data_IF_504503697423
#
_entry.id   IF_504503697423
#
_cell.length_a   1.000
_cell.length_b   1.000
_cell.length_c   1.000
_cell.angle_alpha   90.00
_cell.angle_beta   90.00
_cell.angle_gamma   90.00
#
_symmetry.space_group_name_H-M   'P 1'
#
loop_
_entity.id
_entity.type
_entity.pdbx_description
1 polymer ?
#
# COMPACT_ATOMS: atom_id res chain seq x y z
N UNK A 1 26.33 -28.15 -42.23
CA UNK A 1 25.46 -27.61 -41.54
C UNK A 1 24.61 -27.86 -40.63
N UNK A 2 25.05 -29.32 -40.06
CA UNK A 2 24.37 -29.71 -38.94
C UNK A 2 24.52 -29.16 -37.58
N UNK A 3 25.62 -28.45 -36.75
CA UNK A 3 26.18 -28.36 -35.82
C UNK A 3 25.40 -26.93 -35.57
N UNK A 4 25.11 -26.21 -36.30
CA UNK A 4 24.06 -24.63 -36.05
C UNK A 4 23.12 -25.24 -35.49
N UNK A 5 22.22 -25.95 -36.41
CA UNK A 5 20.97 -26.35 -36.48
C UNK A 5 20.58 -27.47 -35.14
N UNK A 6 21.44 -28.08 -34.36
CA UNK A 6 21.73 -28.85 -33.19
C UNK A 6 21.76 -27.70 -31.75
N UNK A 7 22.54 -26.28 -32.20
CA UNK A 7 22.33 -25.60 -31.13
C UNK A 7 21.47 -24.51 -31.37
N UNK A 8 20.84 -24.24 -32.08
CA UNK A 8 19.04 -23.77 -31.89
C UNK A 8 18.46 -25.12 -31.34
N UNK A 9 18.47 -25.77 -31.51
CA UNK A 9 17.75 -26.83 -31.09
C UNK A 9 17.70 -27.40 -29.75
N UNK A 10 18.63 -27.02 -29.08
CA UNK A 10 19.37 -27.34 -27.53
C UNK A 10 18.44 -25.85 -26.87
N UNK A 11 18.99 -24.50 -28.05
CA UNK A 11 18.51 -23.58 -27.63
C UNK A 11 16.80 -23.12 -27.36
N UNK A 12 15.97 -23.70 -28.53
CA UNK A 12 14.89 -23.93 -28.22
C UNK A 12 13.95 -25.16 -27.42
N UNK A 13 15.08 -26.14 -27.38
CA UNK A 13 14.88 -27.22 -25.59
C UNK A 13 14.98 -26.53 -24.86
N UNK A 14 15.97 -25.72 -24.12
CA UNK A 14 16.17 -25.41 -23.53
C UNK A 14 15.27 -23.93 -22.69
N UNK A 15 14.84 -23.47 -23.86
CA UNK A 15 13.86 -22.17 -23.89
C UNK A 15 12.51 -22.54 -23.09
N UNK A 16 12.26 -23.89 -23.75
CA UNK A 16 11.06 -24.44 -23.83
C UNK A 16 11.23 -25.56 -22.25
N UNK A 17 11.75 -25.74 -22.05
CA UNK A 17 11.69 -26.61 -20.22
C UNK A 17 12.45 -25.93 -19.08
N UNK A 18 12.99 -24.76 -19.35
CA UNK A 18 12.51 -23.89 -18.70
C UNK A 18 11.53 -22.99 -18.61
N UNK A 19 10.67 -22.55 -19.43
CA UNK A 19 9.30 -21.89 -19.76
C UNK A 19 7.92 -22.88 -19.12
N UNK A 20 8.03 -24.58 -18.99
CA UNK A 20 7.42 -25.49 -18.79
C UNK A 20 7.58 -25.43 -17.31
N UNK A 21 8.63 -25.56 -16.83
CA UNK A 21 9.15 -25.69 -15.57
C UNK A 21 8.99 -24.20 -14.56
N UNK A 22 9.19 -23.58 -15.22
CA UNK A 22 8.79 -22.12 -14.85
C UNK A 22 7.16 -21.42 -14.72
N UNK A 23 6.91 -21.98 -15.86
CA UNK A 23 5.41 -22.16 -15.51
C UNK A 23 4.48 -23.04 -14.74
N UNK A 24 5.09 -23.75 -14.28
CA UNK A 24 4.40 -24.74 -13.15
C UNK A 24 4.94 -24.45 -11.92
N UNK A 25 6.73 -23.48 -11.47
CA UNK A 25 6.61 -22.63 -10.59
C UNK A 25 5.61 -21.63 -10.45
N UNK A 26 4.87 -20.59 -11.33
CA UNK A 26 3.97 -19.46 -11.08
C UNK A 26 2.79 -19.77 -10.83
N UNK A 27 2.64 -21.03 -11.20
CA UNK A 27 0.87 -22.42 -10.64
C UNK A 27 1.66 -21.98 -9.34
N UNK A 28 2.85 -23.22 -9.18
CA UNK A 28 2.91 -23.44 -7.87
C UNK A 28 3.27 -22.41 -6.38
N UNK A 29 3.53 -21.14 -6.69
CA UNK A 29 4.13 -19.56 -6.24
C UNK A 29 2.55 -19.06 -5.75
N UNK A 30 1.41 -19.19 -6.87
CA UNK A 30 0.40 -18.56 -6.29
C UNK A 30 -0.31 -19.43 -5.22
N UNK A 31 -0.62 -20.35 -5.11
CA UNK A 31 -0.98 -21.71 -3.85
C UNK A 31 -0.05 -21.91 -2.69
N UNK A 32 0.87 -20.89 -2.39
CA UNK A 32 2.01 -21.44 -1.30
C UNK A 32 1.80 -20.27 0.37
N UNK A 33 0.85 -20.86 0.77
CA UNK A 33 0.16 -19.74 2.06
C UNK A 33 1.03 -19.93 2.93
N UNK A 34 1.63 -18.36 3.42
CA UNK A 34 2.88 -18.63 4.58
C UNK A 34 1.69 -18.60 5.96
N UNK A 35 2.36 -18.92 6.66
CA UNK A 35 1.32 -18.43 8.30
C UNK A 35 1.83 -17.04 8.54
N UNK A 36 0.79 -16.64 9.09
CA UNK A 36 0.40 -15.12 9.32
C UNK A 36 1.30 -14.90 10.66
N UNK A 37 2.00 -13.79 10.55
CA UNK A 37 2.84 -13.33 11.87
C UNK A 37 1.65 -13.29 13.32
N UNK A 38 2.00 -13.29 14.49
CA UNK A 38 0.99 -13.79 15.37
C UNK A 38 -0.23 -12.63 15.59
N UNK A 39 0.73 -11.26 15.08
CA UNK A 39 -0.12 -10.32 15.49
C UNK A 39 -1.28 -10.54 14.17
N UNK A 40 -1.37 -10.80 13.55
CA UNK A 40 -2.80 -10.96 12.05
C UNK A 40 -3.31 -12.48 12.36
N UNK A 41 -3.25 -13.27 13.14
CA UNK A 41 -3.65 -14.44 13.00
C UNK A 41 -5.15 -14.12 13.35
N UNK A 42 -5.97 -13.65 14.25
CA UNK A 42 -6.99 -13.13 14.49
C UNK A 42 -7.91 -12.42 13.04
N UNK A 43 -7.26 -11.63 12.42
CA UNK A 43 -7.52 -10.80 11.19
C UNK A 43 -8.56 -11.91 10.44
N UNK A 44 -8.66 -13.25 9.94
CA UNK A 44 -8.32 -13.93 9.48
C UNK A 44 -10.19 -14.39 9.84
N UNK A 45 -10.24 -14.57 11.18
CA UNK A 45 -11.30 -15.25 11.83
C UNK A 45 -12.39 -13.79 11.70
N UNK A 46 -11.90 -12.50 11.68
CA UNK A 46 -12.57 -11.76 11.28
C UNK A 46 -13.53 -11.04 10.33
N UNK A 47 -12.73 -11.52 9.02
CA UNK A 47 -12.97 -11.07 7.59
C UNK A 47 -14.74 -12.30 7.52
N UNK A 48 -15.33 -11.71 6.86
CA UNK A 48 -16.46 -12.49 6.20
C UNK A 48 -16.00 -13.52 5.02
N UNK A 49 -16.49 -14.93 5.07
CA UNK A 49 -15.65 -16.19 4.83
C UNK A 49 -15.64 -16.04 3.27
N UNK A 50 -16.63 -15.05 2.28
CA UNK A 50 -15.77 -14.91 1.13
C UNK A 50 -14.49 -13.98 0.99
N UNK A 51 -14.36 -12.93 1.93
CA UNK A 51 -13.45 -11.55 1.52
C UNK A 51 -12.13 -12.93 2.24
N UNK A 52 -11.95 -13.79 3.43
CA UNK A 52 -10.93 -14.76 3.64
C UNK A 52 -10.71 -15.66 2.69
N UNK A 53 -11.42 -16.27 1.99
CA UNK A 53 -11.38 -17.10 0.95
C UNK A 53 -10.63 -16.71 -0.38
N UNK A 54 -10.91 -14.79 -0.29
CA UNK A 54 -10.34 -14.22 -1.41
C UNK A 54 -9.33 -13.98 -1.26
N UNK A 55 -8.31 -13.51 0.15
CA UNK A 55 -7.28 -13.34 0.65
C UNK A 55 -6.64 -14.64 0.99
N UNK A 56 -7.40 -15.84 1.26
CA UNK A 56 -6.22 -17.18 1.17
C UNK A 56 -5.87 -17.68 -0.16
N UNK A 57 -6.95 -17.54 -1.52
CA UNK A 57 -6.90 -18.59 -2.37
C UNK A 57 -7.02 -17.92 -3.43
N UNK A 58 -7.47 -16.54 -3.20
CA UNK A 58 -8.48 -15.85 -5.04
C UNK A 58 -7.31 -15.01 -5.34
N UNK A 59 -7.69 -14.29 -6.67
CA UNK A 59 -6.90 -13.47 -7.47
C UNK A 59 -6.24 -12.52 -6.31
N UNK A 60 -6.41 -11.82 -5.33
CA UNK A 60 -6.02 -10.73 -4.57
C UNK A 60 -4.52 -11.79 -3.60
N UNK A 61 -4.69 -13.06 -2.86
CA UNK A 61 -4.26 -13.59 -2.96
C UNK A 61 -2.35 -13.92 -3.42
N UNK A 62 -3.28 -14.19 -4.73
CA UNK A 62 -1.87 -14.01 -6.08
C UNK A 62 -0.76 -12.71 -6.33
N UNK A 63 -2.21 -11.69 -5.97
CA UNK A 63 -0.99 -10.57 -6.75
C UNK A 63 -0.40 -10.62 -5.47
N UNK A 64 -1.04 -10.39 -3.70
CA UNK A 64 0.08 -10.16 -2.86
C UNK A 64 1.41 -11.10 -2.73
N UNK A 65 1.44 -12.07 -3.39
CA UNK A 65 2.01 -13.06 -3.70
C UNK A 65 3.16 -12.84 -4.89
N UNK A 66 2.93 -11.94 -5.61
CA UNK A 66 3.54 -11.73 -6.84
C UNK A 66 3.90 -10.36 -6.49
N UNK A 67 3.34 -9.39 -5.88
CA UNK A 67 4.12 -7.94 -5.42
C UNK A 67 5.07 -8.18 -4.61
N UNK A 68 4.83 -8.47 -3.41
CA UNK A 68 5.98 -9.42 -2.63
C UNK A 68 7.36 -10.19 -3.45
N UNK A 69 7.07 -10.98 -3.41
CA UNK A 69 8.04 -11.39 -5.00
C UNK A 69 8.91 -10.36 -5.67
N UNK A 70 7.94 -9.46 -6.50
CA UNK A 70 9.08 -9.10 -7.50
C UNK A 70 9.62 -7.85 -6.54
N UNK A 71 9.03 -7.17 -5.59
CA UNK A 71 9.61 -6.11 -4.62
C UNK A 71 10.94 -6.50 -3.36
N UNK A 72 10.57 -7.66 -2.89
CA UNK A 72 11.82 -8.61 -1.79
C UNK A 72 12.46 -7.70 -1.73
N UNK A 73 13.47 -7.38 -2.63
CA UNK A 73 14.81 -7.37 -2.39
C UNK A 73 15.00 -5.78 -2.35
N UNK A 74 14.10 -5.31 -2.05
CA UNK A 74 14.17 -3.75 -2.08
C UNK A 74 13.07 -3.03 -0.59
N UNK A 75 12.62 -4.36 -0.19
CA UNK A 75 12.31 -4.04 1.51
C UNK A 75 12.83 -4.21 2.11
N UNK A 76 12.70 -2.54 3.33
CA UNK A 76 13.76 -2.94 4.62
C UNK A 76 13.07 -3.78 5.29
N UNK A 77 14.20 -4.18 6.16
CA UNK A 77 13.98 -4.63 7.67
C UNK A 77 13.00 -4.00 8.53
N UNK A 78 11.93 -4.23 8.95
CA UNK A 78 10.99 -3.14 9.50
C UNK A 78 9.89 -4.16 10.72
N UNK A 79 10.31 -4.73 11.09
CA UNK A 79 9.67 -5.99 11.69
C UNK A 79 9.23 -5.28 13.18
N UNK A 80 9.32 -4.34 13.50
CA UNK A 80 8.67 -3.54 14.52
C UNK A 80 7.64 -3.06 14.51
N UNK A 81 7.45 -2.46 12.74
CA UNK A 81 6.22 -1.82 12.33
C UNK A 81 4.96 -2.44 11.80
N UNK A 82 5.78 -3.48 10.99
CA UNK A 82 4.98 -5.03 10.76
C UNK A 82 4.05 -5.12 12.03
N UNK A 83 4.94 -5.46 13.32
CA UNK A 83 4.09 -6.21 14.45
C UNK A 83 2.96 -4.99 14.98
N UNK A 84 3.43 -3.59 15.34
CA UNK A 84 2.23 -2.37 15.62
C UNK A 84 1.33 -2.52 14.38
N UNK A 85 1.45 -2.42 13.35
CA UNK A 85 0.40 -2.24 12.11
C UNK A 85 -0.33 -3.54 12.39
N UNK A 86 0.06 -4.60 12.77
CA UNK A 86 -1.19 -5.70 12.99
C UNK A 86 -1.50 -5.69 14.12
N UNK A 87 -0.70 -5.66 15.32
CA UNK A 87 -1.61 -5.28 16.04
C UNK A 87 -2.85 -4.18 16.05
N UNK A 88 -2.70 -3.15 15.43
CA UNK A 88 -4.01 -2.29 15.07
C UNK A 88 -4.86 -3.03 14.08
N UNK A 89 -4.26 -3.09 12.78
CA UNK A 89 -5.09 -3.94 12.28
C UNK A 89 -6.47 -5.24 12.70
N UNK A 90 -5.86 -5.79 13.33
CA UNK A 90 -6.67 -6.66 14.50
C UNK A 90 -7.53 -6.45 15.60
N UNK A 91 -6.92 -5.12 16.51
CA UNK A 91 -7.93 -4.17 17.23
C UNK A 91 -8.90 -3.67 15.96
N UNK A 92 -8.48 -3.17 14.95
CA UNK A 92 -9.54 -2.78 13.76
C UNK A 92 -10.68 -3.69 13.63
N UNK A 93 -10.38 -4.75 12.97
CA UNK A 93 -10.81 -5.51 12.51
C UNK A 93 -11.93 -6.57 13.86
N UNK A 94 -11.57 -6.04 14.98
CA UNK A 94 -12.76 -6.68 16.02
C UNK A 94 -13.84 -5.38 16.28
N UNK A 95 -13.29 -4.38 15.97
CA UNK A 95 -14.62 -2.97 16.13
C UNK A 95 -15.53 -3.44 15.50
N UNK A 96 -16.74 -3.62 15.78
CA UNK A 96 -17.85 -3.41 15.16
C UNK A 96 -18.13 -2.43 14.65
N UNK A 97 -18.11 -0.83 14.81
CA UNK A 97 -18.49 0.57 14.27
C UNK A 97 -17.25 0.18 12.52
N UNK A 98 -16.28 -0.23 12.78
CA UNK A 98 -14.97 -0.42 11.42
C UNK A 98 -15.31 -1.85 10.61
N UNK A 99 -16.06 -2.92 11.63
CA UNK A 99 -16.25 -4.20 11.06
C UNK A 99 -17.72 -4.68 11.70
N UNK A 100 -18.45 -4.32 11.41
CA UNK A 100 -20.53 -4.45 11.11
C UNK A 100 -20.31 -5.98 10.59
N UNK A 101 -21.58 -6.67 11.99
CA UNK A 101 -21.70 -8.68 11.56
C UNK A 101 -23.16 -8.15 10.09
N UNK A 102 -22.53 -9.08 9.47
CA UNK A 102 -24.25 -9.08 8.74
C UNK A 102 -25.36 -9.60 9.69
N UNK A 103 -26.46 -8.61 9.50
CA UNK A 103 -27.61 -9.40 9.97
C UNK A 103 -28.55 -9.83 8.90
N UNK A 104 -29.86 -10.32 9.45
CA UNK A 104 -31.03 -10.98 8.52
C UNK A 104 -31.32 -9.72 7.64
N UNK A 105 -31.04 -8.17 8.46
CA UNK A 105 -31.96 -7.24 7.73
C UNK A 105 -31.33 -6.94 6.43
N UNK A 106 -29.86 -7.12 6.22
CA UNK A 106 -29.26 -6.72 5.04
C UNK A 106 -29.71 -8.05 3.68
N UNK A 107 -30.64 -9.16 4.10
CA UNK A 107 -31.20 -9.86 3.16
C UNK A 107 -30.00 -10.75 2.51
N UNK A 108 -29.50 -10.54 1.21
CA UNK A 108 -28.77 -11.18 0.46
C UNK A 108 -27.36 -10.91 0.31
N UNK A 109 -27.23 -9.78 0.87
CA UNK A 109 -25.74 -9.16 0.99
C UNK A 109 -25.29 -9.26 2.01
N UNK A 110 -26.32 -10.37 3.05
CA UNK A 110 -25.54 -10.54 4.66
C UNK A 110 -24.17 -10.85 4.82
N UNK A 111 -23.56 -11.70 3.67
CA UNK A 111 -22.20 -12.35 3.20
C UNK A 111 -21.12 -11.76 3.43
N UNK A 112 -21.68 -10.43 2.86
CA UNK A 112 -20.54 -9.21 2.19
C UNK A 112 -20.31 -7.96 2.91
N UNK A 113 -21.56 -8.25 4.22
CA UNK A 113 -21.20 -6.68 5.73
C UNK A 113 -20.27 -6.90 5.86
N UNK A 114 -19.74 -6.49 6.32
CA UNK A 114 -18.15 -6.14 7.41
C UNK A 114 -17.25 -5.11 6.66
N UNK A 115 -15.93 -5.30 6.92
CA UNK A 115 -14.40 -4.83 6.67
C UNK A 115 -14.01 -5.56 5.63
N UNK A 116 -13.42 -4.80 4.28
CA UNK A 116 -12.79 -5.60 3.42
C UNK A 116 -11.59 -5.40 4.18
N UNK A 117 -10.68 -6.39 4.51
CA UNK A 117 -9.39 -6.33 4.42
C UNK A 117 -8.56 -7.02 3.62
N UNK A 118 -9.21 -7.69 2.23
CA UNK A 118 -8.78 -8.66 1.54
C UNK A 118 -7.37 -8.45 1.26
N UNK A 119 -6.91 -7.44 0.93
CA UNK A 119 -5.41 -7.31 0.53
C UNK A 119 -4.63 -7.27 1.69
N UNK A 120 -5.01 -6.85 3.17
CA UNK A 120 -4.52 -7.15 4.37
C UNK A 120 -4.11 -8.41 4.59
N UNK A 121 -5.24 -9.58 4.67
CA UNK A 121 -5.29 -10.74 4.71
C UNK A 121 -4.48 -11.12 3.70
N UNK A 122 -4.32 -10.80 2.39
CA UNK A 122 -3.27 -11.83 1.08
C UNK A 122 -2.09 -11.55 1.62
N UNK A 123 -1.30 -10.50 2.44
CA UNK A 123 -0.51 -9.62 2.39
C UNK A 123 0.00 -10.85 3.64
N UNK A 124 -0.71 -10.88 4.56
CA UNK A 124 -0.29 -11.54 6.25
C UNK A 124 -0.23 -13.14 5.83
N UNK A 125 -0.62 -13.68 4.82
CA UNK A 125 -0.59 -14.43 4.45
C UNK A 125 0.51 -15.38 3.31
N UNK A 126 1.09 -14.12 3.07
CA UNK A 126 2.15 -14.15 1.48
C UNK A 126 3.41 -13.48 2.44
N UNK A 127 3.55 -13.16 3.32
CA UNK A 127 4.73 -12.88 3.97
C UNK A 127 5.24 -11.43 4.05
N UNK A 128 6.05 -11.10 4.82
CA UNK A 128 6.70 -9.35 5.33
C UNK A 128 6.90 -8.67 3.86
N UNK A 129 7.42 -8.82 2.86
CA UNK A 129 7.83 -8.17 1.49
C UNK A 129 5.92 -8.03 1.31
N UNK A 130 4.90 -8.97 1.20
CA UNK A 130 3.30 -8.33 0.80
C UNK A 130 2.77 -7.50 1.78
N UNK A 131 3.15 -7.70 2.91
CA UNK A 131 2.51 -6.65 4.04
C UNK A 131 3.56 -4.97 3.95
N UNK A 132 5.09 -6.06 3.93
CA UNK A 132 4.64 -4.11 3.02
C UNK A 132 4.20 -3.11 1.93
N UNK A 133 4.09 -4.48 0.84
CA UNK A 133 3.42 -3.53 -0.57
C UNK A 133 2.19 -3.25 0.21
N UNK A 134 1.40 -3.77 1.23
CA UNK A 134 0.07 -3.38 1.48
C UNK A 134 0.15 -2.03 2.18
N UNK A 135 1.44 -1.79 2.72
CA UNK A 135 1.46 -0.58 3.08
C UNK A 135 1.83 0.15 2.32
N UNK A 136 2.51 0.06 1.30
CA UNK A 136 3.18 1.06 0.16
C UNK A 136 0.72 1.83 -0.55
N UNK A 137 0.50 0.51 -0.33
CA UNK A 137 -1.63 0.70 -1.10
C UNK A 137 -1.78 1.70 -0.35
N UNK A 138 -1.63 1.37 1.33
CA UNK A 138 -2.24 2.29 2.07
C UNK A 138 -1.91 3.79 1.62
N UNK A 139 -0.40 4.23 1.40
CA UNK A 139 0.24 5.64 1.28
C UNK A 139 -0.54 5.69 0.21
N UNK A 140 -0.50 4.80 -0.86
CA UNK A 140 -1.40 5.61 -2.32
C UNK A 140 -2.66 5.54 -2.32
N UNK A 141 -3.44 4.98 -1.81
CA UNK A 141 -4.87 4.76 -1.49
C UNK A 141 -5.23 6.43 -0.48
N UNK A 142 -4.34 6.85 -0.16
CA UNK A 142 -5.13 8.21 1.02
C UNK A 142 -4.08 9.41 0.02
N UNK A 143 -3.00 9.03 -0.63
CA UNK A 143 -2.73 10.50 -1.10
C UNK A 143 -3.27 10.64 -2.52
N UNK A 144 -3.84 9.97 -3.71
CA UNK A 144 -3.94 9.76 -4.69
C UNK A 144 -5.14 8.97 -5.26
N UNK A 145 -6.31 9.82 -6.29
CA UNK A 145 -6.87 9.24 -6.53
C UNK A 145 -7.01 7.83 -7.68
N UNK A 146 -7.97 7.09 -7.15
CA UNK A 146 -7.90 5.18 -7.73
C UNK A 146 -7.27 5.01 -9.32
N UNK A 147 -7.68 5.81 -10.09
CA UNK A 147 -6.84 6.09 -11.54
C UNK A 147 -5.41 5.82 -11.67
N UNK A 148 -4.97 7.52 -10.56
CA UNK A 148 -3.90 7.87 -10.53
C UNK A 148 -3.31 6.79 -9.64
N UNK A 149 -3.57 6.33 -8.90
CA UNK A 149 -2.95 5.02 -8.13
C UNK A 149 -2.37 3.56 -9.03
N UNK A 150 -3.39 3.16 -9.27
CA UNK A 150 -3.79 2.45 -10.70
C UNK A 150 -2.35 2.63 -11.54
N UNK A 151 -2.30 3.76 -11.71
CA UNK A 151 -1.36 4.31 -12.62
C UNK A 151 0.17 4.00 -12.48
N UNK A 152 0.65 4.71 -11.07
CA UNK A 152 1.94 4.61 -10.31
C UNK A 152 1.96 3.21 -9.85
N UNK A 153 0.95 1.87 -9.92
CA UNK A 153 1.24 0.61 -9.57
C UNK A 153 1.57 0.38 -10.61
N UNK A 154 1.36 0.50 -12.34
CA UNK A 154 1.85 0.44 -13.55
C UNK A 154 2.73 0.52 -13.51
N UNK A 155 3.34 1.49 -13.40
CA UNK A 155 4.75 2.39 -13.82
C UNK A 155 5.76 1.50 -12.55
N UNK A 156 5.61 1.61 -11.33
CA UNK A 156 6.10 0.61 -9.95
C UNK A 156 6.33 -1.13 -10.79
N UNK A 157 5.51 -1.54 -10.87
CA UNK A 157 5.48 -3.22 -11.84
C UNK A 157 6.58 -2.81 -12.96
N UNK A 158 6.59 -2.56 -13.81
CA UNK A 158 7.06 -2.04 -15.23
C UNK A 158 8.84 -2.35 -14.85
N UNK A 159 9.21 -0.78 -14.42
CA UNK A 159 10.30 -0.37 -14.09
C UNK A 159 11.21 -0.76 -13.18
N UNK A 160 10.47 -1.75 -11.95
CA UNK A 160 11.01 -2.37 -11.23
C UNK A 160 11.25 -3.99 -12.00
N UNK A 161 10.78 -4.66 -12.81
CA UNK A 161 11.31 -5.99 -13.83
C UNK A 161 11.88 -5.40 -14.51
N UNK A 162 12.23 -4.23 -14.95
CA UNK A 162 13.17 -3.94 -15.88
C UNK A 162 14.55 -3.30 -15.01
N UNK A 163 14.41 -2.97 -13.96
CA UNK A 163 15.43 -3.69 -13.08
C UNK A 163 16.22 -4.71 -12.72
N UNK A 164 15.34 -5.86 -12.67
CA UNK A 164 15.77 -7.22 -12.19
C UNK A 164 15.66 -7.67 -13.96
N UNK A 165 15.59 -6.95 -14.90
CA UNK A 165 16.05 -7.61 -16.46
C UNK A 165 17.73 -7.52 -16.58
N UNK A 166 17.54 -5.56 -16.10
CA UNK A 166 19.23 -5.09 -16.51
C UNK A 166 20.26 -5.89 -15.32
N UNK A 167 19.85 -6.30 -14.01
CA UNK A 167 20.69 -7.01 -12.74
C UNK A 167 21.17 -8.24 -13.41
N UNK A 168 19.85 -9.19 -13.97
CA UNK A 168 20.28 -10.31 -14.54
C UNK A 168 20.88 -10.19 -15.76
N UNK A 169 21.01 -9.38 -17.01
CA UNK A 169 21.82 -9.42 -17.83
C UNK A 169 23.55 -8.97 -17.31
N UNK A 170 23.43 -8.37 -16.30
CA UNK A 170 24.79 -8.22 -15.29
C UNK A 170 25.55 -9.64 -14.94
N UNK A 171 25.06 -10.45 -15.06
CA UNK A 171 25.54 -12.03 -14.36
C UNK A 171 25.20 -11.80 -12.90
N UNK A 172 24.56 -10.81 -12.16
CA UNK A 172 24.14 -11.71 -10.71
C UNK A 172 22.77 -11.83 -10.63
N UNK A 173 22.69 -13.14 -11.57
CA UNK A 173 21.39 -14.25 -11.25
C UNK A 173 21.21 -14.63 -9.66
N UNK A 174 20.39 -14.24 -9.27
CA UNK A 174 19.20 -14.63 -8.09
C UNK A 174 18.06 -15.54 -8.51
N UNK A 175 17.88 -16.80 -8.02
CA UNK A 175 16.57 -17.89 -8.57
C UNK A 175 15.04 -16.78 -8.60
N UNK A 176 15.16 -16.38 -7.52
CA UNK A 176 13.84 -15.43 -6.88
C UNK A 176 13.35 -14.16 -7.60
N UNK A 177 14.67 -13.59 -8.63
CA UNK A 177 14.94 -12.54 -9.16
C UNK A 177 14.03 -13.27 -10.85
N UNK A 178 14.52 -13.88 -11.48
CA UNK A 178 14.72 -14.54 -12.37
C UNK A 178 13.01 -15.14 -12.68
N UNK A 179 12.00 -15.72 -11.37
CA UNK A 179 10.85 -16.42 -10.73
C UNK A 179 10.17 -14.91 -10.78
N UNK A 180 10.59 -13.73 -10.58
CA UNK A 180 10.05 -12.49 -10.30
C UNK A 180 9.31 -11.37 -11.75
N UNK A 181 10.19 -11.81 -12.55
CA UNK A 181 10.36 -11.30 -14.21
C UNK A 181 9.50 -12.34 -14.85
N UNK A 182 9.34 -13.45 -14.91
CA UNK A 182 7.76 -14.07 -15.14
C UNK A 182 6.36 -13.66 -14.83
N UNK A 183 6.46 -13.56 -13.41
CA UNK A 183 5.13 -13.14 -12.33
C UNK A 183 4.30 -11.94 -14.20
N UNK A 184 2.92 -12.38 -13.66
CA UNK A 184 2.00 -11.84 -14.72
C UNK A 184 1.57 -10.94 -13.85
N UNK A 185 1.46 -8.87 -13.57
CA UNK A 185 0.51 -8.68 -12.86
C UNK A 185 -0.20 -7.48 -13.84
N UNK A 186 -1.77 -8.25 -14.24
CA UNK A 186 -2.30 -6.98 -14.87
C UNK A 186 -3.12 -5.57 -13.97
N UNK A 187 -3.36 -4.67 -15.01
CA UNK A 187 -4.05 -4.22 -14.15
C UNK A 187 -5.30 -4.01 -13.36
N UNK A 188 -6.18 -5.05 -13.99
CA UNK A 188 -6.86 -5.31 -13.23
C UNK A 188 -6.66 -6.13 -11.77
N UNK A 189 -5.81 -6.97 -11.63
CA UNK A 189 -4.68 -7.26 -10.09
C UNK A 189 -4.39 -6.02 -9.69
N UNK A 190 -4.12 -4.83 -9.92
CA UNK A 190 -3.74 -3.99 -9.34
C UNK A 190 -4.84 -2.54 -8.94
N UNK A 191 -6.04 -3.01 -9.26
CA UNK A 191 -7.35 -2.11 -9.44
C UNK A 191 -7.76 -3.01 -7.99
N UNK A 192 -7.26 -4.46 -8.08
CA UNK A 192 -8.36 -5.19 -7.44
C UNK A 192 -7.58 -5.09 -5.91
N UNK A 193 -6.70 -5.10 -6.26
CA UNK A 193 -5.24 -4.55 -4.82
C UNK A 193 -5.57 -3.16 -4.21
N UNK A 194 -5.61 -2.40 -4.81
CA UNK A 194 -5.40 -0.88 -4.58
C UNK A 194 -7.20 -0.51 -3.93
N UNK A 195 -8.22 -1.19 -4.95
CA UNK A 195 -9.62 -1.00 -4.06
C UNK A 195 -9.72 -1.39 -3.10
N UNK A 196 -9.44 -2.73 -2.44
CA UNK A 196 -9.23 -3.38 -1.25
C UNK A 196 -8.23 -2.45 0.00
N UNK A 197 -7.07 -1.81 -0.29
CA UNK A 197 -6.50 -1.36 0.23
C UNK A 197 -7.10 0.26 0.94
N UNK A 198 -7.96 0.39 -0.24
CA UNK A 198 -9.03 1.53 0.01
C UNK A 198 -10.09 1.56 0.88
N UNK A 199 -10.67 0.53 0.65
CA UNK A 199 -11.89 0.20 1.02
C UNK A 199 -11.54 -0.35 2.75
N UNK A 200 -10.61 -0.87 2.76
CA UNK A 200 -9.54 -1.03 4.24
C UNK A 200 -9.57 -0.20 5.28
N UNK A 201 -8.76 1.18 4.62
CA UNK A 201 -8.81 2.32 5.15
C UNK A 201 -10.18 2.99 5.44
N UNK A 202 -11.15 3.25 5.20
CA UNK A 202 -12.20 3.94 4.67
C UNK A 202 -12.62 3.12 6.17
N UNK A 203 -13.03 1.45 6.37
CA UNK A 203 -13.67 1.15 6.97
C UNK A 203 -12.73 1.47 8.82
N UNK A 204 -11.63 1.14 8.62
CA UNK A 204 -11.06 1.88 9.77
C UNK A 204 -11.15 3.28 10.02
N UNK A 205 -11.58 4.10 9.44
CA UNK A 205 -11.96 5.35 9.78
C UNK A 205 -13.61 5.64 10.07
N UNK A 206 -14.00 4.42 10.25
CA UNK A 206 -15.46 4.02 10.88
C UNK A 206 -15.49 4.01 12.07
N UNK A 207 -14.09 3.83 13.05
CA UNK A 207 -13.76 3.61 14.25
C UNK A 207 -13.81 5.33 14.75
N UNK A 208 -14.79 5.19 15.83
CA UNK A 208 -14.61 6.54 15.95
C UNK A 208 -13.39 7.06 17.12
N UNK A 209 -12.97 6.14 17.26
CA UNK A 209 -11.46 6.66 18.75
C UNK A 209 -10.26 6.32 17.55
N UNK A 210 -10.72 5.95 16.71
CA UNK A 210 -9.59 5.68 15.06
C UNK A 210 -9.73 7.34 14.14
N UNK A 211 -10.87 7.55 13.94
CA UNK A 211 -11.12 8.88 12.97
C UNK A 211 -10.79 10.17 14.02
N UNK A 212 -11.37 10.33 15.11
CA UNK A 212 -10.93 11.33 16.18
C UNK A 212 -9.46 11.62 16.34
N UNK A 213 -8.56 10.35 16.02
CA UNK A 213 -7.07 10.36 15.89
C UNK A 213 -6.23 11.13 14.94
N UNK A 214 -7.00 10.57 13.96
CA UNK A 214 -7.12 10.53 12.42
C UNK A 214 -7.15 12.29 12.13
N UNK A 215 -8.53 13.33 12.55
CA UNK A 215 -8.75 13.91 11.91
C UNK A 215 -7.61 14.85 12.89
N UNK A 216 -7.17 14.54 13.91
CA UNK A 216 -5.89 15.59 14.52
C UNK A 216 -4.87 15.52 13.87
N UNK A 217 -4.08 14.38 13.21
CA UNK A 217 -3.23 14.13 12.42
C UNK A 217 -3.44 15.04 10.91
N UNK A 218 -4.54 15.05 10.80
CA UNK A 218 -5.26 15.70 9.00
C UNK A 218 -5.18 17.13 9.20
N UNK A 219 -5.60 17.50 10.50
CA UNK A 219 -5.34 19.29 10.74
C UNK A 219 -4.26 19.61 10.78
N UNK A 220 -3.08 19.13 11.38
CA UNK A 220 -1.72 19.32 11.68
C UNK A 220 -1.31 19.13 10.18
N UNK A 221 -1.50 18.23 9.38
CA UNK A 221 -0.81 18.14 8.11
C UNK A 221 -1.26 19.20 7.27
N UNK A 222 -2.92 19.71 7.38
CA UNK A 222 -3.17 21.06 6.46
C UNK A 222 -2.81 22.29 7.09
N UNK A 223 -1.63 22.29 7.88
CA UNK A 223 -1.24 23.44 8.30
C UNK A 223 0.33 23.71 8.21
N UNK A 224 0.88 22.34 7.37
CA UNK A 224 2.10 22.26 6.79
C UNK A 224 2.44 22.97 5.63
N UNK A 225 3.37 23.32 5.13
CA UNK A 225 4.25 23.30 3.93
C UNK A 225 5.06 22.30 3.61
N UNK A 226 5.04 21.20 3.19
CA UNK A 226 5.88 19.88 3.17
C UNK A 226 6.09 19.37 1.65
N UNK A 227 6.93 19.08 1.13
CA UNK A 227 6.88 18.12 0.10
C UNK A 227 7.55 17.21 0.26
N UNK A 228 6.87 15.77 -0.49
CA UNK A 228 7.74 14.49 -0.36
C UNK A 228 9.34 14.98 -1.50
N UNK A 229 10.06 14.91 -0.64
CA UNK A 229 11.43 14.98 -1.29
C UNK A 229 11.60 14.11 -2.43
N UNK A 230 11.83 14.11 -3.42
CA UNK A 230 12.37 12.83 -4.51
C UNK A 230 12.64 13.16 -5.72
N UNK A 231 13.64 12.11 -6.90
CA UNK A 231 13.40 12.66 -7.92
C UNK A 231 11.47 13.23 -8.62
N UNK A 232 11.66 13.50 -9.86
CA UNK A 232 10.91 13.49 -10.77
C UNK A 232 10.31 12.10 -10.94
N UNK A 233 10.91 11.39 -11.42
CA UNK A 233 10.45 9.68 -11.65
C UNK A 233 9.91 9.17 -10.71
N UNK A 234 8.71 8.31 -11.15
CA UNK A 234 7.79 7.93 -10.43
C UNK A 234 8.17 6.78 -9.31
N UNK A 235 8.34 5.71 -10.12
CA UNK A 235 9.13 5.01 -9.68
C UNK A 235 9.86 4.97 -8.15
N UNK A 236 11.29 5.74 -8.13
CA UNK A 236 12.62 6.41 -7.37
C UNK A 236 11.43 7.07 -6.44
N UNK A 237 10.86 8.65 -6.74
CA UNK A 237 9.92 8.88 -6.03
C UNK A 237 9.18 8.10 -5.28
N UNK A 238 8.22 7.48 -5.47
CA UNK A 238 7.79 6.35 -4.90
C UNK A 238 8.20 5.48 -3.47
N UNK A 239 9.14 4.80 -4.73
CA UNK A 239 10.00 3.83 -3.50
C UNK A 239 10.72 4.44 -2.78
N UNK A 240 11.47 5.37 -2.78
CA UNK A 240 12.04 5.89 -1.77
C UNK A 240 11.49 6.56 -0.82
N UNK A 241 10.76 7.48 -0.75
CA UNK A 241 9.24 7.90 0.24
C UNK A 241 9.05 6.76 0.84
N UNK A 242 8.28 5.51 0.35
CA UNK A 242 7.87 4.17 1.15
C UNK A 242 9.15 3.96 2.03
N UNK A 243 10.28 3.58 1.43
CA UNK A 243 11.45 3.05 2.29
C UNK A 243 11.36 3.96 3.48
N UNK A 244 11.75 4.74 3.18
CA UNK A 244 11.90 6.29 4.11
C UNK A 244 11.16 6.34 5.07
N UNK A 245 9.45 6.48 4.92
CA UNK A 245 8.51 6.02 5.71
C UNK A 245 8.75 4.52 6.92
N UNK A 246 9.01 3.50 6.18
CA UNK A 246 9.10 2.17 6.59
C UNK A 246 9.77 2.19 7.56
N UNK A 247 11.05 2.62 6.99
CA UNK A 247 12.29 2.55 8.06
C UNK A 247 11.91 3.83 9.27
N UNK A 248 11.79 5.08 8.72
CA UNK A 248 11.51 5.64 10.21
C UNK A 248 10.52 5.60 11.19
N UNK A 249 9.04 4.81 10.54
CA UNK A 249 8.46 4.62 11.73
C UNK A 249 8.59 3.05 12.59
N UNK A 250 9.59 2.36 11.80
CA UNK A 250 9.99 0.94 12.75
C UNK A 250 11.01 1.44 13.62
N UNK A 251 12.00 2.59 13.24
CA UNK A 251 12.48 3.47 14.72
C UNK A 251 11.58 4.39 15.56
N UNK A 252 10.97 4.85 14.94
CA UNK A 252 9.83 5.26 15.76
C UNK A 252 8.80 5.08 16.97
N UNK A 253 8.33 3.45 16.63
CA UNK A 253 7.80 2.65 17.26
C UNK A 253 8.79 1.95 18.22
N UNK A 254 9.71 1.87 17.97
CA UNK A 254 11.32 1.15 18.97
C UNK A 254 11.20 2.42 19.61
N UNK A 255 11.26 3.76 19.55
CA UNK A 255 11.01 4.45 21.14
C UNK A 255 12.13 5.41 20.81
N UNK A 256 12.58 5.72 19.27
CA UNK A 256 13.67 6.90 18.63
C UNK A 256 12.68 8.22 18.29
N UNK A 257 13.49 9.39 18.73
CA UNK A 257 12.81 10.35 18.50
C UNK A 257 12.96 10.74 17.07
N UNK A 258 12.04 11.54 16.27
CA UNK A 258 12.36 11.61 14.86
C UNK A 258 12.23 13.01 14.31
N UNK A 259 12.75 13.73 13.74
CA UNK A 259 12.86 15.00 13.20
C UNK A 259 12.22 14.79 11.75
N UNK A 260 11.06 15.40 11.19
CA UNK A 260 10.49 15.03 10.23
C UNK A 260 10.71 16.87 8.83
N UNK A 261 11.93 15.89 7.59
CA UNK A 261 11.96 16.62 7.05
C UNK A 261 11.63 16.65 5.85
N UNK A 262 10.83 15.19 5.28
CA UNK A 262 10.41 14.85 4.10
C UNK A 262 8.85 14.55 4.61
N UNK A 263 8.25 14.76 3.41
CA UNK A 263 6.29 14.27 3.35
C UNK A 263 6.28 13.57 3.57
N UNK A 264 7.00 12.07 2.82
CA UNK A 264 6.48 10.99 2.97
C UNK A 264 6.10 10.07 4.67
N UNK A 265 6.93 10.29 5.53
CA UNK A 265 6.48 10.42 6.30
C UNK A 265 4.97 10.79 7.21
N UNK A 266 4.73 11.73 7.14
CA UNK A 266 3.73 12.74 7.16
C UNK A 266 2.33 11.93 6.50
N UNK A 267 2.27 11.17 5.52
CA UNK A 267 1.74 10.71 4.42
C UNK A 267 1.39 9.22 4.69
N UNK A 268 3.02 8.57 5.10
CA UNK A 268 2.84 7.18 6.18
C UNK A 268 2.01 7.40 7.47
N UNK A 269 2.44 8.67 8.42
CA UNK A 269 1.33 9.16 9.49
C UNK A 269 -0.42 9.02 9.42
N UNK A 270 -0.84 9.60 7.74
CA UNK A 270 -2.21 9.44 7.19
C UNK A 270 -2.42 8.41 6.90
N UNK A 271 -1.31 7.16 7.02
CA UNK A 271 -2.18 6.07 6.17
C UNK A 271 -2.07 4.82 6.62
N UNK A 272 -1.46 4.64 8.28
CA UNK A 272 -1.04 3.73 8.57
C UNK A 272 -1.63 3.20 10.38
N UNK A 273 -2.23 4.20 10.44
CA UNK A 273 -3.20 4.71 11.73
C UNK A 273 -2.62 4.44 13.07
N UNK A 274 -1.17 5.01 13.00
CA UNK A 274 -0.22 4.38 14.15
C UNK A 274 0.65 5.95 14.64
N UNK A 275 -0.23 6.51 15.81
CA UNK A 275 -0.35 7.89 16.16
C UNK A 275 1.08 8.24 17.43
N UNK A 276 2.07 8.39 16.64
CA UNK A 276 3.22 9.03 17.76
C UNK A 276 2.57 10.05 18.34
N UNK A 277 3.67 10.76 19.33
CA UNK A 277 3.17 12.16 20.05
C UNK A 277 3.99 12.84 19.04
N UNK A 278 3.24 14.15 18.79
CA UNK A 278 3.96 14.65 18.02
C UNK A 278 4.10 16.26 18.71
N UNK A 279 5.17 16.61 18.07
CA UNK A 279 5.91 17.95 18.71
C UNK A 279 6.07 19.12 17.17
N UNK A 280 5.02 19.97 17.07
CA UNK A 280 5.25 21.32 16.04
C UNK A 280 5.46 22.35 16.18
N UNK A 281 6.40 22.42 15.47
CA UNK A 281 7.54 24.17 15.73
C UNK A 281 7.80 24.67 14.45
N UNK A 282 6.20 25.37 13.69
CA UNK A 282 5.82 25.90 12.79
C UNK A 282 5.64 27.71 14.00
N UNK A 283 4.99 28.25 14.42
CA UNK A 283 4.69 29.55 14.77
C UNK A 283 4.78 29.47 16.19
N UNK A 284 4.38 28.91 16.73
CA UNK A 284 4.42 28.17 18.15
C UNK A 284 4.32 26.76 18.42
N UNK A 285 5.21 26.30 19.88
CA UNK A 285 5.32 25.00 19.90
C UNK A 285 4.05 24.20 20.43
N UNK A 286 3.85 23.66 19.67
CA UNK A 286 2.73 22.71 19.74
C UNK A 286 3.02 21.17 20.39
N UNK A 287 2.82 20.21 21.59
CA UNK A 287 2.97 19.40 21.94
C UNK A 287 1.66 18.52 21.73
N UNK A 288 1.76 17.41 21.05
CA UNK A 288 0.16 16.53 21.05
C UNK A 288 0.81 15.46 20.99
N UNK A 289 -0.02 14.89 22.23
CA UNK A 289 -0.17 13.72 23.04
C UNK A 289 -0.79 12.60 22.43
N UNK A 290 -0.58 11.56 21.78
CA UNK A 290 -1.29 10.84 21.20
C UNK A 290 -2.10 9.28 21.97
N UNK A 291 -0.94 8.98 23.01
CA UNK A 291 -0.76 8.04 24.11
C UNK A 291 -0.89 6.98 23.33
N UNK A 292 -0.45 6.62 22.29
CA UNK A 292 -0.44 5.18 21.25
C UNK A 292 -0.37 3.96 21.92
N UNK A 293 -0.19 2.76 22.52
CA UNK A 293 0.03 2.08 23.63
C UNK A 293 1.00 0.91 22.27
N UNK A 294 0.69 1.45 20.91
CA UNK A 294 1.28 0.29 20.20
C UNK A 294 3.30 1.15 19.86
N UNK A 295 2.69 2.20 20.85
CA UNK A 295 4.56 3.36 20.56
C UNK A 295 5.26 2.93 21.81
N UNK A 296 6.50 2.80 21.74
CA UNK A 296 7.49 2.73 22.82
C UNK A 296 7.74 4.05 23.70
N UNK A 297 7.65 4.61 24.56
CA UNK A 297 7.87 5.95 25.29
C UNK A 297 9.45 6.13 24.37
N UNK A 298 9.25 7.30 24.36
CA UNK A 298 10.53 8.35 23.26
C UNK A 298 10.34 8.24 22.08
N UNK A 299 8.94 7.88 21.33
CA UNK A 299 8.80 7.56 20.06
C UNK A 299 8.31 8.89 19.64
N UNK A 300 8.73 10.21 19.27
CA UNK A 300 8.59 11.16 19.54
C UNK A 300 8.86 12.17 17.90
N UNK A 301 7.66 12.67 17.68
CA UNK A 301 8.03 13.03 16.30
C UNK A 301 8.14 14.60 16.11
N UNK A 302 8.70 15.42 15.94
CA UNK A 302 9.00 16.69 15.65
C UNK A 302 8.93 16.86 14.22
N UNK A 303 8.00 18.04 14.00
CA UNK A 303 8.01 18.30 12.80
C UNK A 303 8.21 20.11 12.67
N UNK A 304 9.33 20.83 12.50
CA UNK A 304 9.71 21.61 12.19
C UNK A 304 10.20 21.96 10.62
N UNK A 305 8.88 22.89 10.45
CA UNK A 305 8.21 23.34 8.84
C UNK A 305 8.84 25.01 8.65
N UNK A 306 10.16 24.85 8.09
CA UNK A 306 10.11 26.21 7.01
C UNK A 306 10.99 25.51 6.03
N UNK A 307 10.30 25.34 4.88
CA UNK A 307 11.01 25.13 3.57
C UNK A 307 10.71 26.59 3.21
N UNK A 308 11.75 26.90 2.56
CA UNK A 308 11.77 28.35 2.05
C UNK A 308 10.33 28.51 1.05
N UNK A 309 9.33 29.21 0.54
CA UNK A 309 8.75 29.71 -0.24
C UNK A 309 8.44 28.33 -1.22
N UNK A 310 7.58 27.46 -1.00
CA UNK A 310 6.55 26.99 -1.79
C UNK A 310 5.46 27.49 -2.03
N UNK A 311 5.32 27.63 -3.48
CA UNK A 311 4.14 28.97 -3.86
C UNK A 311 3.06 27.84 -4.25
N UNK A 312 1.77 28.37 -3.06
CA UNK A 312 0.97 26.84 -3.61
C UNK A 312 -0.43 26.51 -2.02
N UNK A 313 -1.24 25.84 -1.79
CA UNK A 313 -1.74 25.62 -0.51
C UNK A 313 -1.31 25.14 0.45
N UNK A 314 -1.30 25.43 1.87
CA UNK A 314 -1.27 24.55 2.46
C UNK A 314 -1.47 23.11 2.56
N UNK A 315 -0.08 22.22 2.77
CA UNK A 315 -0.37 20.78 2.84
C UNK A 315 0.68 19.78 2.88
N UNK A 316 0.91 18.56 3.04
CA UNK A 316 1.74 17.58 2.18
C UNK A 316 1.53 17.34 0.57
N UNK A 317 2.77 17.86 -0.34
CA UNK A 317 2.55 17.80 -1.50
C UNK A 317 3.40 16.74 -1.96
N UNK A 318 2.69 15.84 -2.82
CA UNK A 318 3.62 14.88 -3.55
C UNK A 318 3.48 14.99 -5.14
N UNK A 319 4.63 15.36 -5.91
CA UNK A 319 4.54 15.70 -7.16
C UNK A 319 5.16 14.12 -7.90
N UNK A 320 4.48 13.91 -8.46
CA UNK A 320 4.58 12.96 -9.83
C UNK A 320 4.33 13.03 -11.12
N UNK A 321 5.27 12.35 -12.00
CA UNK A 321 4.99 12.17 -13.61
C UNK A 321 4.32 11.38 -14.02
N UNK A 322 3.09 11.01 -13.77
CA UNK A 322 2.46 10.08 -14.52
C UNK A 322 2.05 9.61 -16.19
N UNK A 323 3.31 8.92 -16.12
CA UNK A 323 3.22 8.27 -17.97
C UNK A 323 2.20 7.37 -18.27
N UNK A 324 1.73 6.64 -17.35
CA UNK A 324 0.40 5.68 -17.58
C UNK A 324 -0.68 6.03 -17.62
N UNK A 325 -1.03 7.48 -17.39
CA UNK A 325 -2.51 7.84 -17.22
C UNK A 325 -2.96 8.35 -18.08
N UNK A 326 -3.84 7.01 -18.99
CA UNK A 326 -4.23 7.02 -20.26
C UNK A 326 -5.73 7.89 -20.54
N UNK A 327 -5.56 9.08 -20.28
CA UNK A 327 -6.28 9.84 -21.80
C UNK A 327 -5.36 10.81 -22.29
N UNK A 328 -5.21 10.09 -23.63
CA UNK A 328 -4.99 11.10 -24.50
C UNK A 328 -3.71 12.20 -24.26
N UNK A 329 -2.75 11.87 -23.86
CA UNK A 329 -1.56 12.90 -23.94
C UNK A 329 -0.26 13.05 -23.70
N UNK A 330 0.87 13.75 -23.90
CA UNK A 330 2.10 13.54 -22.85
C UNK A 330 2.00 13.12 -21.33
N UNK A 331 2.96 12.64 -21.06
CA UNK A 331 3.56 12.77 -19.36
C UNK A 331 2.84 13.93 -18.80
N UNK A 332 1.75 13.80 -18.03
CA UNK A 332 0.88 14.94 -17.22
C UNK A 332 2.02 14.83 -15.70
N UNK A 333 2.36 16.12 -15.35
CA UNK A 333 3.06 16.54 -14.00
C UNK A 333 1.41 16.27 -12.94
N UNK A 334 1.44 15.76 -11.88
CA UNK A 334 0.50 15.35 -10.88
C UNK A 334 0.88 16.13 -9.98
N UNK A 335 -0.06 17.03 -9.26
CA UNK A 335 0.18 16.88 -8.19
C UNK A 335 -0.97 17.13 -7.24
N UNK A 336 -0.78 16.20 -5.80
CA UNK A 336 -2.04 16.06 -4.96
C UNK A 336 -1.42 16.43 -3.66
N UNK A 337 -1.93 17.33 -2.85
CA UNK A 337 -2.36 17.62 -1.67
C UNK A 337 -3.35 17.02 -0.51
N UNK A 338 -3.03 17.08 0.50
CA UNK A 338 -3.84 16.13 1.25
C UNK A 338 -5.17 17.45 1.87
N UNK A 339 -5.67 17.82 0.88
CA UNK A 339 -6.71 18.65 0.67
C UNK A 339 -8.02 17.47 0.77
N UNK A 340 -9.12 17.90 2.38
CA UNK A 340 -9.98 16.98 1.67
C UNK A 340 -11.43 17.07 1.12
N UNK A 341 -11.91 16.51 -0.11
CA UNK A 341 -13.63 15.98 -0.56
C UNK A 341 -14.04 16.24 -1.79
N UNK A 342 -13.31 16.01 -2.87
CA UNK A 342 -13.82 16.77 -4.04
C UNK A 342 -14.01 15.49 -4.90
N UNK A 343 -14.44 14.72 -4.32
CA UNK A 343 -15.45 13.35 -4.81
C UNK A 343 -15.84 12.57 -4.36
N UNK A 344 -16.61 12.81 -3.26
CA UNK A 344 -17.15 11.47 -2.51
C UNK A 344 -18.36 11.23 -2.51
N UNK A 345 -19.07 10.73 -3.04
CA UNK A 345 -20.70 10.47 -3.23
C UNK A 345 -20.77 9.10 -1.95
N UNK A 346 -21.46 9.19 -1.04
CA UNK A 346 -21.70 8.52 0.05
C UNK A 346 -23.12 7.38 -0.77
N UNK A 347 -23.44 6.21 0.25
CA UNK A 347 -24.54 5.30 -0.53
C UNK A 347 -25.58 5.91 -0.81
N UNK A 348 -26.12 7.27 0.40
CA UNK A 348 -27.38 7.62 0.16
C UNK A 348 -26.99 8.73 -1.04
N UNK A 349 -26.41 9.23 -1.20
CA UNK A 349 -25.83 10.24 -2.70
C UNK A 349 -26.07 9.52 -4.13
N UNK A 350 -25.44 8.41 -3.89
CA UNK A 350 -25.54 6.70 -4.76
C UNK A 350 -27.16 6.47 -4.95
N UNK A 351 -28.09 6.59 -4.30
CA UNK A 351 -29.36 6.33 -4.35
C UNK A 351 -29.88 7.52 -4.98
N UNK A 352 -29.49 8.69 -4.87
CA UNK A 352 -30.37 9.81 -5.25
C UNK A 352 -30.40 10.01 -6.57
N UNK A 353 -29.08 9.70 -7.32
CA UNK A 353 -28.49 9.44 -9.01
C UNK A 353 -28.86 8.52 -9.12
N UNK A 354 -28.91 7.40 -8.59
CA UNK A 354 -29.85 6.16 -9.05
C UNK A 354 -31.36 6.42 -9.76
N UNK A 355 -31.91 6.65 -8.51
CA UNK A 355 -33.43 7.51 -8.81
C UNK A 355 -33.34 8.69 -9.72
N UNK A 356 -32.22 9.87 -9.99
CA UNK A 356 -32.41 10.71 -11.42
C UNK A 356 -32.31 9.97 -12.30
N UNK A 357 -31.32 8.72 -12.59
CA UNK A 357 -31.27 7.95 -13.93
C UNK A 357 -32.67 7.11 -14.66
N UNK A 358 -33.27 7.29 -13.32
CA UNK A 358 -34.75 6.48 -13.96
C UNK A 358 -36.21 7.14 -14.33
N UNK A 359 -35.95 8.57 -14.39
CA UNK A 359 -37.06 10.12 -14.95
C UNK A 359 -36.55 10.52 -16.03
#
# INVERSE_FOLDING_TARGET
MSAVSKLQAAFVSASQETTLALANLNADFSLVKIEPRIEYRDIGGALSNHRRVAGEAGSIHVTARRLGSLFQSIVPDVSNLLAAYGKRATELSKSPDANPTGTRDHGPFQEYVGVDGSSLWAAATSGDAALAMHLLACMLATHWQAPEAIAIWVELVTERKRQLESTTASGNINLQDAVALQLVISREHLEEWDTSARAWLKATCSDPLVNERQLRVLQILKGLKLAVLGPTDVYRSVTDAWKLAMETFDKIIGGASYSIYDGAVLVALASWYLYPDLVVLTNEKREIHQHDALLQAGGIVTIGATLPDLEGPPGVRWLLSLSHLKYYGPPVTVSQSTESDEGRLTFDDFVVVSLGAIV
#
